data_IF_464537192834
#
_entry.id   IF_464537192834
#
_cell.length_a   1.000
_cell.length_b   1.000
_cell.length_c   1.000
_cell.angle_alpha   90.00
_cell.angle_beta   90.00
_cell.angle_gamma   90.00
#
_symmetry.space_group_name_H-M   'P 1'
#
loop_
_entity.id
_entity.type
_entity.pdbx_description
1 polymer ?
#
# COMPACT_ATOMS: atom_id res chain seq x y z
N UNK A 1 72.41 24.84 26.40
CA UNK A 1 71.89 25.50 25.37
C UNK A 1 70.83 24.24 24.79
N UNK A 2 70.10 23.67 25.83
CA UNK A 2 69.16 22.22 25.06
C UNK A 2 67.88 22.38 25.89
N UNK A 3 66.78 23.13 25.87
CA UNK A 3 65.65 23.25 27.11
C UNK A 3 64.52 23.60 25.59
N UNK A 4 64.68 24.29 24.63
CA UNK A 4 63.20 24.87 24.12
C UNK A 4 62.70 23.70 22.90
N UNK A 5 63.44 22.79 22.34
CA UNK A 5 63.18 22.40 21.64
C UNK A 5 61.74 21.25 21.48
N UNK A 6 61.74 20.44 22.66
CA UNK A 6 61.14 19.53 23.37
C UNK A 6 59.63 19.82 23.85
N UNK A 7 59.52 21.32 23.73
CA UNK A 7 57.89 21.76 23.89
C UNK A 7 57.35 22.20 23.23
N UNK A 8 57.72 22.33 21.88
CA UNK A 8 57.06 22.98 21.11
C UNK A 8 56.87 22.03 19.97
N UNK A 9 57.50 20.61 20.07
CA UNK A 9 57.12 19.19 19.50
C UNK A 9 55.94 18.97 19.88
N UNK A 10 55.49 18.72 21.21
CA UNK A 10 54.37 18.18 22.14
C UNK A 10 53.43 18.91 21.96
N UNK A 11 53.34 20.72 21.84
CA UNK A 11 52.23 21.25 21.30
C UNK A 11 51.57 21.00 19.86
N UNK A 12 52.40 20.52 18.92
CA UNK A 12 51.85 20.15 17.55
C UNK A 12 51.25 19.20 17.12
N UNK A 13 51.41 18.03 18.22
CA UNK A 13 51.24 16.50 18.32
C UNK A 13 49.76 16.56 19.51
N UNK A 14 49.59 17.46 19.57
CA UNK A 14 48.36 18.11 20.51
C UNK A 14 46.96 18.33 19.54
N UNK A 15 47.48 19.24 18.58
CA UNK A 15 46.59 19.96 17.38
C UNK A 15 46.31 18.90 16.57
N UNK A 16 46.97 18.23 15.66
CA UNK A 16 46.72 17.07 15.05
C UNK A 16 45.82 16.15 15.72
N UNK A 17 45.63 16.27 17.12
CA UNK A 17 44.74 14.86 17.51
C UNK A 17 43.36 15.37 18.04
N UNK A 18 43.13 16.78 17.99
CA UNK A 18 41.83 17.23 18.05
C UNK A 18 40.69 17.59 16.89
N UNK A 19 41.33 17.52 15.28
CA UNK A 19 40.86 17.37 14.25
C UNK A 19 40.32 16.08 13.54
N UNK A 20 40.62 14.82 14.34
CA UNK A 20 40.36 13.89 13.85
C UNK A 20 39.04 13.48 14.76
N UNK A 21 38.34 13.74 16.02
CA UNK A 21 36.95 13.36 16.51
C UNK A 21 35.79 14.10 16.13
N UNK A 22 35.69 14.87 15.36
CA UNK A 22 34.43 15.15 14.38
C UNK A 22 33.62 14.75 13.16
N UNK A 23 34.58 13.52 12.53
CA UNK A 23 33.97 12.62 11.91
C UNK A 23 32.79 11.79 12.47
N UNK A 24 31.73 12.27 13.06
CA UNK A 24 30.66 11.30 13.13
C UNK A 24 30.16 10.44 11.89
N UNK A 25 30.87 9.26 12.46
CA UNK A 25 30.66 8.47 11.19
C UNK A 25 28.75 8.31 10.65
N UNK A 26 28.49 9.17 9.60
CA UNK A 26 27.62 8.71 8.88
C UNK A 26 27.01 7.11 8.73
N UNK A 27 26.85 6.45 9.55
CA UNK A 27 26.96 5.20 9.23
C UNK A 27 26.11 5.25 8.07
N UNK A 28 26.65 4.65 6.94
CA UNK A 28 26.13 4.30 4.98
C UNK A 28 24.83 3.83 5.11
N UNK A 29 23.85 4.63 4.49
CA UNK A 29 22.67 3.97 4.56
C UNK A 29 22.21 2.57 3.33
N UNK A 30 21.72 1.69 3.91
CA UNK A 30 21.58 0.60 2.93
C UNK A 30 21.82 0.39 1.23
N UNK A 31 22.28 -0.68 1.28
CA UNK A 31 22.82 -0.65 -0.75
C UNK A 31 21.84 -1.67 -1.14
N UNK A 32 20.65 -2.47 -0.11
CA UNK A 32 19.49 -3.48 -0.55
C UNK A 32 18.52 -2.48 -0.01
N UNK A 33 17.45 -3.03 -0.84
CA UNK A 33 15.94 -2.97 -0.70
C UNK A 33 15.31 -3.84 -1.15
N UNK A 34 14.01 -4.29 -0.42
CA UNK A 34 13.09 -4.62 -0.64
C UNK A 34 12.21 -4.51 0.09
N UNK A 35 11.04 -4.11 -1.71
CA UNK A 35 9.98 -3.62 -1.26
C UNK A 35 8.80 -4.84 -2.19
N UNK A 36 7.72 -4.51 -1.56
CA UNK A 36 6.41 -5.60 -1.90
C UNK A 36 5.68 -4.78 -2.45
N UNK A 37 4.72 -5.23 -3.52
CA UNK A 37 3.58 -4.99 -4.60
C UNK A 37 2.65 -5.88 -4.53
N UNK A 38 1.33 -5.74 -4.44
CA UNK A 38 0.12 -6.60 -5.09
C UNK A 38 -0.56 -6.58 -6.01
N UNK A 39 -1.44 -6.96 -6.42
CA UNK A 39 -1.76 -7.22 -7.31
C UNK A 39 -3.36 -5.70 -8.15
N UNK A 40 -2.72 -5.67 -9.75
CA UNK A 40 -4.03 -4.78 -9.74
C UNK A 40 -3.68 -3.42 -10.05
N UNK A 41 -4.20 -2.69 -10.29
CA UNK A 41 -3.80 -1.41 -10.58
C UNK A 41 -4.11 -0.10 -9.41
N UNK A 42 -4.03 -0.68 -8.41
CA UNK A 42 -4.11 0.18 -7.21
C UNK A 42 -2.49 0.14 -6.74
N UNK A 43 -1.79 -0.70 -7.19
CA UNK A 43 -0.08 -1.30 -7.38
C UNK A 43 0.33 0.00 -8.40
N UNK A 44 -0.31 0.42 -9.26
CA UNK A 44 0.35 0.78 -10.42
C UNK A 44 1.29 1.95 -9.99
N UNK A 45 1.54 2.72 -9.38
CA UNK A 45 2.76 3.59 -8.91
C UNK A 45 4.08 3.11 -8.80
N UNK A 46 3.96 1.81 -7.65
CA UNK A 46 5.22 0.93 -7.51
C UNK A 46 5.39 -0.06 -8.81
N UNK A 47 4.60 -0.53 -9.60
CA UNK A 47 4.68 -1.01 -10.91
C UNK A 47 5.85 0.24 -11.55
N UNK A 48 4.77 1.52 -11.76
CA UNK A 48 5.60 2.47 -12.89
C UNK A 48 7.28 2.33 -11.68
N UNK A 49 7.42 2.82 -10.82
CA UNK A 49 8.80 3.01 -10.03
C UNK A 49 9.52 2.00 -10.49
N UNK A 50 9.15 0.32 -10.47
CA UNK A 50 10.23 -0.98 -10.47
C UNK A 50 10.09 -0.88 -12.48
N UNK A 51 9.81 -0.75 -13.14
CA UNK A 51 9.69 -0.82 -14.58
C UNK A 51 10.70 0.49 -15.17
N UNK A 52 10.45 1.78 -14.84
CA UNK A 52 11.00 2.84 -15.27
C UNK A 52 12.45 3.12 -14.15
N UNK A 53 12.66 2.35 -13.72
CA UNK A 53 13.39 2.40 -12.18
C UNK A 53 13.82 3.73 -11.73
N UNK A 54 12.72 4.03 -11.08
CA UNK A 54 12.61 5.78 -11.20
C UNK A 54 13.41 5.83 -9.51
N UNK A 55 13.38 4.56 -8.22
CA UNK A 55 14.12 4.53 -6.97
C UNK A 55 15.38 4.85 -7.14
N UNK A 56 16.04 3.35 -7.61
CA UNK A 56 17.32 3.63 -8.39
C UNK A 56 18.41 5.17 -8.72
N UNK A 57 17.45 5.69 -9.68
CA UNK A 57 17.94 6.87 -10.17
C UNK A 57 17.40 7.86 -9.30
N UNK A 58 17.00 7.75 -8.12
CA UNK A 58 16.76 8.84 -7.32
C UNK A 58 17.39 8.15 -6.05
N UNK A 59 18.16 7.33 -6.01
CA UNK A 59 18.96 6.93 -4.74
C UNK A 59 20.18 7.60 -5.32
N UNK A 60 20.58 7.52 -6.48
CA UNK A 60 21.92 8.03 -7.20
C UNK A 60 22.34 9.58 -7.05
N UNK A 61 21.08 10.06 -7.26
CA UNK A 61 20.67 11.48 -6.73
C UNK A 61 20.96 11.88 -5.34
N UNK A 62 20.60 11.07 -4.52
CA UNK A 62 20.96 11.41 -3.12
C UNK A 62 22.31 10.87 -2.83
N UNK A 63 23.04 10.24 -3.66
CA UNK A 63 24.68 9.88 -2.93
C UNK A 63 24.94 8.51 -2.37
N UNK A 64 23.57 7.89 -2.77
CA UNK A 64 23.39 6.38 -1.77
C UNK A 64 24.26 5.54 -3.04
N UNK A 65 24.50 5.61 -4.31
CA UNK A 65 25.39 4.85 -5.11
C UNK A 65 24.35 4.00 -5.81
N UNK A 66 24.89 2.70 -6.41
CA UNK A 66 24.10 1.53 -6.61
C UNK A 66 23.47 1.13 -5.69
N UNK A 67 22.03 1.19 -5.53
CA UNK A 67 21.02 0.13 -4.64
C UNK A 67 20.36 -1.02 -5.31
N UNK A 68 20.38 -2.20 -4.97
CA UNK A 68 19.62 -2.83 -5.45
C UNK A 68 18.08 -3.19 -4.68
N UNK A 69 17.56 -2.97 -5.74
CA UNK A 69 15.84 -3.04 -5.55
C UNK A 69 15.56 -4.54 -5.73
N UNK A 70 14.99 -5.48 -4.64
CA UNK A 70 14.31 -6.85 -4.65
C UNK A 70 13.05 -6.67 -4.70
N UNK A 71 12.49 -6.92 -5.47
CA UNK A 71 9.95 -6.73 -5.71
C UNK A 71 9.65 -7.78 -5.41
N UNK A 72 9.01 -8.15 -4.14
CA UNK A 72 8.16 -8.97 -4.20
C UNK A 72 6.71 -9.02 -4.47
N UNK A 73 6.03 -9.85 -5.02
CA UNK A 73 4.28 -9.56 -5.10
C UNK A 73 4.08 -10.57 -4.12
N UNK A 74 2.98 -9.76 -3.29
CA UNK A 74 2.72 -10.72 -1.78
C UNK A 74 0.90 -9.63 -2.13
N UNK A 75 -0.25 -10.39 -1.29
CA UNK A 75 -1.61 -9.99 -1.85
C UNK A 75 -1.96 -10.69 -0.07
N UNK A 76 -2.96 -9.69 0.14
CA UNK A 76 -3.40 -9.93 1.19
C UNK A 76 -2.68 -9.17 2.54
N UNK A 77 -3.69 -8.40 3.31
CA UNK A 77 -2.77 -7.61 4.54
C UNK A 77 -2.02 -8.35 5.17
N UNK A 78 -2.29 -9.57 5.87
CA UNK A 78 -1.76 -10.71 6.85
C UNK A 78 -0.28 -10.95 6.42
N UNK A 79 -0.05 -11.20 5.01
CA UNK A 79 0.77 -12.45 4.22
C UNK A 79 2.02 -10.91 4.06
N UNK A 80 1.45 -9.26 4.16
CA UNK A 80 2.24 -8.44 4.18
C UNK A 80 3.28 -8.07 5.36
N UNK A 81 2.22 -7.74 5.95
CA UNK A 81 2.46 -7.52 7.37
C UNK A 81 3.18 -8.79 8.32
N UNK A 82 3.46 -9.78 8.41
CA UNK A 82 3.87 -10.94 8.11
C UNK A 82 5.53 -10.51 8.13
N UNK A 83 5.46 -10.59 6.54
CA UNK A 83 6.71 -9.95 5.66
C UNK A 83 7.54 -8.82 6.39
N UNK A 84 7.23 -8.31 6.76
CA UNK A 84 7.21 -7.02 7.37
C UNK A 84 7.79 -6.80 8.73
N UNK A 85 7.08 -7.93 9.46
CA UNK A 85 7.45 -8.08 11.08
C UNK A 85 8.65 -9.06 11.31
N UNK A 86 8.99 -9.79 10.41
CA UNK A 86 10.06 -10.92 10.55
C UNK A 86 11.13 -10.17 9.68
N UNK A 87 11.35 -8.66 9.27
CA UNK A 87 12.34 -7.97 8.54
C UNK A 87 12.68 -8.57 6.82
N UNK A 88 11.70 -9.24 6.42
CA UNK A 88 11.91 -9.47 5.08
C UNK A 88 11.51 -8.73 3.93
N UNK A 89 10.65 -7.47 4.36
CA UNK A 89 10.55 -6.35 3.20
C UNK A 89 11.07 -5.24 4.65
N UNK A 90 11.79 -3.66 3.71
CA UNK A 90 11.85 -2.64 3.80
C UNK A 90 10.66 -1.58 3.57
N UNK A 91 10.60 -1.50 2.79
CA UNK A 91 8.67 -0.95 2.24
C UNK A 91 8.03 -2.11 1.60
N UNK A 92 6.91 -1.50 1.75
CA UNK A 92 5.36 -2.55 1.20
C UNK A 92 4.64 -1.42 0.52
N UNK A 93 3.69 -1.68 -0.40
CA UNK A 93 2.40 -1.09 -0.54
C UNK A 93 1.30 -2.15 0.26
N UNK A 94 0.66 -1.81 0.71
CA UNK A 94 -0.53 -2.69 1.10
C UNK A 94 -1.66 -1.69 1.34
N UNK A 95 -3.03 -2.57 1.40
CA UNK A 95 -4.16 -1.95 1.66
C UNK A 95 -4.36 -1.32 3.24
N UNK A 96 -4.79 0.15 3.01
CA UNK A 96 -4.98 1.61 4.59
C UNK A 96 -5.35 0.23 5.61
N UNK A 97 -6.43 -0.50 5.42
CA UNK A 97 -6.73 -1.58 6.89
C UNK A 97 -5.57 -2.19 7.22
N UNK A 98 -5.14 -3.23 6.77
CA UNK A 98 -3.59 -3.74 7.17
C UNK A 98 -2.57 -2.63 7.61
N UNK A 99 -2.25 -2.07 6.99
CA UNK A 99 -1.31 -1.39 7.60
C UNK A 99 -2.05 -0.89 8.91
N UNK A 100 -2.92 -0.24 9.25
CA UNK A 100 -3.59 0.60 10.58
C UNK A 100 -3.44 -0.75 11.27
N UNK A 101 -3.74 -1.72 11.01
CA UNK A 101 -4.04 -3.05 11.68
C UNK A 101 -2.09 -3.28 12.71
N UNK A 102 -1.40 -3.24 11.89
CA UNK A 102 0.32 -3.46 12.37
C UNK A 102 0.20 -1.96 12.92
N UNK A 103 0.12 -0.96 12.44
CA UNK A 103 0.48 0.37 13.44
C UNK A 103 -0.01 0.33 14.80
N UNK A 104 -1.40 -0.05 14.66
CA UNK A 104 -1.68 -0.03 15.75
C UNK A 104 -1.41 -1.43 17.08
N UNK A 105 -1.13 -2.49 16.37
CA UNK A 105 -0.28 -3.70 16.85
C UNK A 105 1.04 -3.00 17.44
N UNK A 106 1.96 -2.47 16.92
CA UNK A 106 3.01 -2.51 16.90
C UNK A 106 3.85 -0.89 17.69
N UNK A 107 2.50 -0.21 17.85
CA UNK A 107 2.37 0.94 18.61
C UNK A 107 3.23 1.27 20.31
N UNK A 108 4.13 1.35 20.34
CA UNK A 108 4.69 1.96 21.53
C UNK A 108 5.74 0.36 21.57
N UNK A 109 6.16 -0.37 20.39
CA UNK A 109 6.68 -1.15 20.71
C UNK A 109 8.10 -1.08 19.75
N UNK A 110 9.71 -0.19 20.13
CA UNK A 110 10.41 -0.03 19.56
C UNK A 110 10.89 -0.47 18.13
N UNK A 111 11.00 -1.83 18.44
CA UNK A 111 11.49 -2.79 17.78
C UNK A 111 10.31 -3.55 16.59
N UNK A 112 9.27 -2.92 16.77
CA UNK A 112 8.39 -3.44 15.95
C UNK A 112 7.47 -2.30 14.63
N UNK A 113 7.81 -0.84 15.60
CA UNK A 113 6.94 -0.06 14.78
C UNK A 113 7.06 0.12 13.50
N UNK A 114 5.57 0.34 13.05
CA UNK A 114 5.99 0.96 11.75
C UNK A 114 5.12 2.19 11.15
N UNK A 115 5.61 2.79 9.78
CA UNK A 115 5.02 4.42 9.75
C UNK A 115 4.65 3.56 8.37
N UNK A 116 3.56 4.77 8.15
CA UNK A 116 3.39 4.89 6.53
C UNK A 116 3.99 6.00 5.54
N UNK A 117 4.70 5.52 4.64
CA UNK A 117 5.59 6.73 3.95
C UNK A 117 4.66 7.15 3.25
N UNK A 118 3.54 7.22 2.52
CA UNK A 118 2.71 7.94 1.78
C UNK A 118 1.17 7.30 1.63
N UNK A 119 0.49 8.14 1.05
CA UNK A 119 -0.79 7.50 -0.19
C UNK A 119 -0.25 6.76 -0.94
N UNK A 120 -1.31 6.06 -1.49
CA UNK A 120 -0.65 5.63 -3.01
C UNK A 120 -1.82 5.61 -4.11
N UNK A 121 -2.74 5.09 -3.76
CA UNK A 121 -4.16 5.26 -4.83
C UNK A 121 -5.47 5.07 -4.30
N UNK A 122 -6.33 5.44 -5.20
CA UNK A 122 -7.62 5.37 -4.83
C UNK A 122 -8.27 4.34 -6.27
N UNK A 123 -9.54 3.77 -6.07
CA UNK A 123 -10.27 3.86 -7.16
C UNK A 123 -11.60 3.09 -6.53
N UNK A 124 -12.46 2.88 -7.10
CA UNK A 124 -13.85 1.86 -7.20
C UNK A 124 -13.39 0.44 -7.02
N UNK A 125 -14.04 0.14 -5.48
CA UNK A 125 -14.51 -1.73 -5.60
C UNK A 125 -15.37 -2.10 -5.87
N UNK A 126 -15.51 -3.44 -6.51
CA UNK A 126 -16.92 -3.49 -7.33
C UNK A 126 -17.26 -4.97 -6.78
N UNK A 127 -18.21 -4.97 -6.32
CA UNK A 127 -18.92 -6.64 -5.74
C UNK A 127 -19.92 -7.11 -6.95
N UNK A 128 -18.92 -8.06 -7.41
CA UNK A 128 -19.38 -8.48 -8.81
C UNK A 128 -19.96 -9.82 -7.98
N UNK A 129 -21.53 -10.34 -9.34
CA UNK A 129 -22.00 -12.03 -9.01
C UNK A 129 -21.91 -12.57 -9.90
N UNK A 130 -22.16 -13.72 -10.59
CA UNK A 130 -22.74 -14.61 -11.17
C UNK A 130 -24.59 -15.22 -11.36
N UNK A 131 -25.07 -14.58 -10.51
CA UNK A 131 -26.16 -14.76 -9.79
C UNK A 131 -27.43 -13.68 -9.98
N UNK A 132 -27.88 -14.13 -11.06
CA UNK A 132 -28.78 -12.76 -11.49
C UNK A 132 -30.39 -12.33 -10.64
N UNK A 133 -30.40 -12.86 -9.62
CA UNK A 133 -31.33 -13.08 -8.28
C UNK A 133 -30.69 -12.04 -7.23
N UNK A 134 -29.07 -11.86 -7.15
CA UNK A 134 -28.25 -10.48 -6.65
C UNK A 134 -28.23 -9.26 -7.11
N UNK A 135 -29.22 -8.59 -6.67
CA UNK A 135 -29.23 -6.73 -7.44
C UNK A 135 -28.67 -6.03 -6.11
N UNK A 136 -28.82 -6.32 -4.51
CA UNK A 136 -27.82 -5.50 -3.57
C UNK A 136 -27.48 -6.69 -2.50
N UNK A 137 -26.46 -6.23 -1.42
CA UNK A 137 -25.85 -6.44 -0.95
C UNK A 137 -27.11 -7.14 0.45
N UNK A 138 -28.49 -6.83 0.32
CA UNK A 138 -29.02 -7.25 1.13
C UNK A 138 -29.87 -8.55 0.63
N UNK A 139 -29.56 -8.87 -1.53
CA UNK A 139 -29.94 -10.47 -1.32
C UNK A 139 -28.98 -11.73 -1.30
N UNK A 140 -27.98 -10.81 -0.86
CA UNK A 140 -26.98 -12.41 -0.17
C UNK A 140 -27.06 -13.37 1.16
N UNK A 141 -27.17 -14.33 0.82
CA UNK A 141 -28.27 -15.46 1.69
C UNK A 141 -26.45 -16.12 2.28
N UNK A 142 -27.20 -17.37 3.17
CA UNK A 142 -25.76 -18.14 3.15
C UNK A 142 -25.10 -18.88 2.64
N UNK A 143 -25.87 -19.39 1.41
CA UNK A 143 -25.66 -20.05 0.22
C UNK A 143 -24.38 -19.20 -0.80
N UNK A 144 -24.53 -17.81 -0.56
CA UNK A 144 -23.55 -17.78 -1.61
C UNK A 144 -22.29 -16.90 -0.23
N UNK A 145 -21.23 -17.21 -1.54
CA UNK A 145 -20.15 -17.12 -1.38
C UNK A 145 -18.87 -16.21 -1.86
N UNK A 146 -18.55 -14.85 -1.34
CA UNK A 146 -17.99 -13.98 -1.65
C UNK A 146 -15.93 -14.53 -1.67
N UNK A 147 -15.81 -14.37 -2.27
CA UNK A 147 -14.66 -14.39 -3.13
C UNK A 147 -13.77 -12.81 -2.44
N UNK A 148 -12.63 -13.06 -1.77
CA UNK A 148 -11.71 -11.70 -1.16
C UNK A 148 -10.50 -11.72 -0.90
N UNK A 149 -9.12 -11.47 -0.93
CA UNK A 149 -7.66 -11.54 -0.75
C UNK A 149 -7.21 -11.67 0.61
N UNK A 150 -8.35 -12.02 1.59
CA UNK A 150 -8.06 -12.24 3.28
C UNK A 150 -9.25 -11.53 3.70
N UNK A 151 -9.73 -13.00 4.35
CA UNK A 151 -11.03 -12.58 5.65
C UNK A 151 -10.50 -12.03 6.72
N UNK A 152 -11.33 -10.68 7.35
CA UNK A 152 -11.24 -9.59 7.99
C UNK A 152 -10.17 -8.53 8.00
N UNK A 153 -9.33 -9.07 7.33
CA UNK A 153 -8.33 -8.15 7.38
C UNK A 153 -7.49 -7.17 5.91
N UNK A 154 -8.37 -7.94 5.28
CA UNK A 154 -7.71 -7.34 3.90
C UNK A 154 -8.32 -5.71 3.44
N UNK A 155 -7.73 -5.04 2.78
CA UNK A 155 -8.67 -3.93 2.41
C UNK A 155 -10.52 -3.89 1.45
N UNK A 156 -10.36 -5.04 1.22
CA UNK A 156 -11.47 -5.84 0.38
C UNK A 156 -12.60 -6.18 1.63
N UNK A 157 -12.08 -6.98 2.53
CA UNK A 157 -12.96 -7.53 3.78
C UNK A 157 -13.48 -6.21 4.58
N UNK A 158 -12.65 -4.87 4.92
CA UNK A 158 -12.76 -4.14 5.73
C UNK A 158 -13.75 -2.99 4.92
N UNK A 159 -13.76 -2.96 3.63
CA UNK A 159 -14.59 -1.76 2.72
C UNK A 159 -15.99 -2.44 2.88
N UNK A 160 -16.08 -3.92 2.18
CA UNK A 160 -17.33 -4.48 2.73
C UNK A 160 -17.85 -4.65 3.62
N UNK A 161 -17.06 -4.45 4.88
CA UNK A 161 -17.83 -4.20 6.23
C UNK A 161 -18.30 -3.02 6.04
N UNK A 162 -17.54 -1.86 5.93
CA UNK A 162 -18.02 -0.47 6.14
C UNK A 162 -19.36 -0.16 4.88
N UNK A 163 -19.64 -1.02 4.00
CA UNK A 163 -20.73 -0.39 3.21
C UNK A 163 -21.53 -1.08 3.95
N UNK A 164 -21.37 -2.83 4.04
CA UNK A 164 -22.44 -3.85 5.07
C UNK A 164 -22.57 -2.70 6.38
N UNK A 165 -22.08 -1.87 7.30
CA UNK A 165 -22.50 -1.24 8.51
C UNK A 165 -23.13 0.06 7.36
N UNK A 166 -22.87 0.50 6.73
CA UNK A 166 -24.01 1.34 5.99
C UNK A 166 -25.41 1.02 5.27
N UNK A 167 -25.35 0.04 5.01
CA UNK A 167 -26.61 -0.96 4.47
C UNK A 167 -27.85 -1.41 5.80
N UNK A 168 -26.66 -2.28 6.67
CA UNK A 168 -27.55 -2.64 7.33
C UNK A 168 -27.83 -1.99 9.18
N UNK A 169 -26.56 -1.20 8.98
CA UNK A 169 -26.22 -0.63 10.51
C UNK A 169 -25.39 -1.16 11.01
N UNK A 170 -24.59 0.19 11.91
CA UNK A 170 -23.39 -0.36 12.54
C UNK A 170 -23.12 -1.34 12.83
N UNK A 171 -23.87 -2.15 14.23
CA UNK A 171 -24.23 -3.16 14.75
C UNK A 171 -24.40 -4.03 13.48
N UNK A 172 -24.54 -4.34 12.74
CA UNK A 172 -25.05 -5.72 11.62
C UNK A 172 -22.98 -5.30 10.78
N UNK A 173 -22.38 -4.53 10.52
CA UNK A 173 -21.18 -4.41 10.34
C UNK A 173 -20.75 -6.27 9.48
N UNK A 174 -20.54 -7.22 10.45
CA UNK A 174 -19.90 -8.28 10.32
C UNK A 174 -20.83 -9.14 9.68
N UNK A 175 -22.10 -9.09 9.27
CA UNK A 175 -23.88 -9.51 8.70
C UNK A 175 -22.91 -10.46 7.37
N UNK A 176 -22.10 -10.15 6.61
CA UNK A 176 -21.91 -11.14 5.21
C UNK A 176 -19.99 -11.39 5.42
N UNK A 177 -19.62 -11.53 6.68
CA UNK A 177 -18.27 -12.08 6.95
C UNK A 177 -18.21 -13.43 6.65
N UNK A 178 -19.61 -14.60 7.39
CA UNK A 178 -19.67 -16.11 7.09
C UNK A 178 -19.50 -16.31 5.56
N UNK A 179 -19.95 -15.24 4.75
CA UNK A 179 -20.12 -15.67 3.48
C UNK A 179 -18.50 -15.43 3.07
N UNK A 180 -17.75 -14.91 3.28
CA UNK A 180 -16.55 -14.16 2.69
C UNK A 180 -15.47 -16.12 2.48
N UNK A 181 -14.90 -15.79 1.49
CA UNK A 181 -13.95 -16.78 1.55
C UNK A 181 -12.38 -16.30 0.92
N UNK A 182 -11.27 -16.73 1.21
CA UNK A 182 -9.95 -15.88 1.00
C UNK A 182 -9.57 -16.72 -0.07
N UNK A 183 -9.57 -15.87 -1.31
CA UNK A 183 -9.11 -16.16 -2.79
C UNK A 183 -8.09 -15.26 -3.35
N UNK A 184 -7.15 -15.32 -3.54
CA UNK A 184 -6.08 -13.69 -4.02
C UNK A 184 -6.89 -13.00 -5.56
N UNK A 185 -7.34 -11.84 -6.14
CA UNK A 185 -7.77 -11.54 -6.90
C UNK A 185 -7.57 -12.22 -8.27
N UNK A 186 -6.43 -13.08 -8.55
CA UNK A 186 -6.39 -13.99 -9.87
C UNK A 186 -7.31 -15.05 -10.29
N UNK A 187 -7.17 -15.71 -8.64
CA UNK A 187 -8.21 -17.23 -8.44
C UNK A 187 -9.76 -16.97 -8.60
N UNK A 188 -10.05 -15.62 -7.85
CA UNK A 188 -10.90 -14.76 -7.49
C UNK A 188 -12.12 -14.66 -8.60
N UNK A 189 -10.78 -14.10 -10.18
CA UNK A 189 -11.51 -14.01 -11.36
C UNK A 189 -11.91 -15.33 -11.60
N UNK A 190 -10.82 -16.16 -11.64
CA UNK A 190 -10.90 -17.25 -12.16
C UNK A 190 -12.18 -18.46 -11.79
N UNK A 191 -12.56 -18.47 -10.70
CA UNK A 191 -13.81 -18.88 -9.69
C UNK A 191 -14.76 -18.37 -10.21
N UNK A 192 -14.74 -17.31 -10.21
CA UNK A 192 -16.74 -16.24 -10.19
C UNK A 192 -16.72 -16.99 -11.78
N UNK A 193 -15.93 -16.67 -12.80
CA UNK A 193 -15.97 -16.44 -14.78
C UNK A 193 -16.24 -17.88 -14.80
N UNK A 194 -15.99 -19.17 -14.05
CA UNK A 194 -15.38 -20.07 -14.28
C UNK A 194 -16.87 -20.91 -13.87
N UNK A 195 -17.83 -20.42 -12.78
CA UNK A 195 -18.94 -20.90 -12.89
C UNK A 195 -19.31 -22.24 -12.29
N UNK A 196 -17.81 -23.06 -11.74
CA UNK A 196 -17.78 -24.54 -11.07
C UNK A 196 -17.19 -24.52 -9.70
N UNK A 197 -17.18 -23.66 -9.33
CA UNK A 197 -16.63 -23.37 -7.41
C UNK A 197 -18.31 -22.78 -7.17
N UNK A 198 -17.99 -22.90 -5.25
CA UNK A 198 -18.98 -21.86 -4.72
C UNK A 198 -19.22 -20.76 -4.62
N UNK A 199 -18.32 -19.94 -5.45
CA UNK A 199 -17.94 -18.56 -5.54
C UNK A 199 -19.23 -18.48 -5.98
N UNK A 200 -19.88 -17.34 -5.61
CA UNK A 200 -21.00 -16.68 -6.36
C UNK A 200 -21.08 -15.32 -6.56
N UNK A 201 -20.28 -14.32 -5.41
CA UNK A 201 -19.35 -12.67 -6.23
C UNK A 201 -18.41 -12.73 -5.85
N UNK A 202 -17.77 -11.64 -6.36
CA UNK A 202 -15.87 -11.12 -5.81
C UNK A 202 -16.16 -10.29 -5.71
N UNK A 203 -15.51 -9.61 -4.87
CA UNK A 203 -15.55 -8.19 -4.28
C UNK A 203 -14.55 -7.84 -4.50
N UNK A 204 -13.64 -6.94 -5.26
CA UNK A 204 -12.22 -6.70 -5.91
C UNK A 204 -12.35 -5.77 -6.46
N UNK A 205 -11.09 -5.21 -7.27
CA UNK A 205 -10.51 -3.80 -7.30
C UNK A 205 -10.44 -4.29 -9.27
N UNK A 206 -9.98 -3.12 -10.21
CA UNK A 206 -9.38 -2.83 -10.86
C UNK A 206 -8.13 -3.76 -11.44
N UNK A 207 -8.17 -4.25 -12.26
CA UNK A 207 -8.20 -4.64 -13.34
C UNK A 207 -9.85 -5.66 -13.34
N UNK A 208 -9.62 -6.69 -12.37
CA UNK A 208 -10.20 -8.08 -12.20
C UNK A 208 -11.73 -7.26 -12.34
N UNK A 209 -12.23 -6.92 -11.79
CA UNK A 209 -13.61 -6.09 -11.80
C UNK A 209 -14.33 -5.84 -13.36
N UNK A 210 -13.37 -5.60 -13.98
CA UNK A 210 -13.86 -5.48 -15.14
C UNK A 210 -13.98 -6.60 -15.91
N UNK A 211 -12.32 -7.12 -15.95
CA UNK A 211 -12.74 -8.15 -16.87
C UNK A 211 -13.56 -9.40 -16.44
N UNK A 212 -14.37 -9.46 -15.17
CA UNK A 212 -15.58 -10.55 -14.79
C UNK A 212 -16.82 -9.98 -15.55
N UNK A 213 -16.84 -8.69 -15.84
CA UNK A 213 -18.05 -8.07 -16.44
C UNK A 213 -18.23 -7.91 -18.02
N UNK A 214 -16.95 -9.06 -18.33
CA UNK A 214 -17.20 -9.15 -19.79
C UNK A 214 -17.70 -10.57 -20.50
N UNK A 215 -18.00 -11.07 -19.44
CA UNK A 215 -18.70 -12.26 -19.08
C UNK A 215 -20.43 -11.95 -18.82
N UNK A 216 -21.64 -11.96 -19.89
CA UNK A 216 -22.59 -11.36 -19.42
C UNK A 216 -23.68 -12.10 -19.02
N UNK A 217 -22.83 -12.76 -17.75
CA UNK A 217 -23.73 -13.68 -16.76
C UNK A 217 -22.93 -13.23 -15.62
N UNK A 218 -22.58 -12.23 -16.17
CA UNK A 218 -21.79 -11.69 -14.37
C UNK A 218 -22.28 -10.07 -14.38
N UNK A 219 -22.41 -9.50 -12.83
CA UNK A 219 -22.73 -8.44 -13.56
C UNK A 219 -22.74 -7.75 -11.99
N UNK A 220 -22.37 -6.21 -12.17
CA UNK A 220 -22.35 -5.32 -10.44
C UNK A 220 -23.06 -5.25 -9.55
N UNK A 221 -23.18 -5.38 -8.16
CA UNK A 221 -24.20 -5.60 -7.00
C UNK A 221 -24.05 -3.93 -6.61
N UNK A 222 -22.36 -3.86 -6.35
CA UNK A 222 -22.13 -2.56 -5.70
C UNK A 222 -20.83 -1.95 -5.84
N UNK A 223 -20.95 -1.15 -5.82
CA UNK A 223 -19.68 -0.22 -6.19
C UNK A 223 -19.28 0.62 -4.45
N UNK A 224 -18.17 0.63 -4.03
CA UNK A 224 -17.08 1.13 -2.77
C UNK A 224 -17.58 2.54 -2.85
N UNK A 225 -17.41 3.16 -4.29
CA UNK A 225 -17.34 4.79 -3.90
C UNK A 225 -18.79 5.39 -3.40
N UNK A 226 -20.05 4.51 -3.76
CA UNK A 226 -21.40 5.12 -3.56
C UNK A 226 -21.64 5.00 -2.01
N UNK A 227 -20.71 3.96 -1.60
CA UNK A 227 -21.01 4.16 0.29
C UNK A 227 -19.76 5.10 1.01
N UNK A 228 -18.56 5.10 0.27
CA UNK A 228 -17.79 5.52 1.14
C UNK A 228 -17.02 6.96 0.73
N UNK A 229 -17.35 7.11 -0.54
CA UNK A 229 -16.82 8.31 -1.12
C UNK A 229 -15.07 7.92 -1.46
N UNK A 230 -14.23 8.77 -2.50
CA UNK A 230 -12.93 7.98 -3.21
C UNK A 230 -12.18 8.59 -1.79
N UNK A 231 -11.01 7.58 -1.18
CA UNK A 231 -10.62 7.71 0.01
C UNK A 231 -9.12 6.97 -1.01
N UNK A 232 -8.50 7.20 -0.06
CA UNK A 232 -7.25 6.61 -0.04
C UNK A 232 -7.20 4.88 0.35
N UNK A 233 -7.14 3.79 -0.36
CA UNK A 233 -7.66 2.52 -0.19
C UNK A 233 -5.75 1.74 -0.02
N UNK A 234 -5.11 2.38 -0.71
CA UNK A 234 -3.62 1.63 -0.66
C UNK A 234 -2.51 2.51 -0.06
N UNK A 235 -2.20 2.42 0.62
CA UNK A 235 -0.34 3.41 1.07
C UNK A 235 0.82 2.41 1.27
N UNK A 236 1.68 3.54 1.40
CA UNK A 236 3.14 2.56 1.23
C UNK A 236 3.60 2.72 2.61
N UNK A 237 4.06 1.67 3.44
CA UNK A 237 4.79 1.94 4.78
C UNK A 237 6.32 1.24 5.30
N UNK A 238 6.42 1.40 5.84
CA UNK A 238 8.01 0.93 6.31
C UNK A 238 8.11 0.28 7.75
N UNK A 239 9.31 -0.27 8.15
CA UNK A 239 9.53 -0.41 9.65
C UNK A 239 10.01 1.21 10.16
N UNK A 240 9.53 1.58 11.36
CA UNK A 240 9.96 3.34 11.90
C UNK A 240 11.78 3.14 11.77
N UNK A 241 12.12 1.91 12.13
CA UNK A 241 13.52 2.02 12.48
C UNK A 241 14.49 2.30 11.30
N UNK A 242 13.67 1.42 10.26
CA UNK A 242 14.82 1.43 8.71
C UNK A 242 14.19 2.79 8.07
N UNK A 243 13.44 3.67 8.44
CA UNK A 243 13.05 5.03 8.11
C UNK A 243 13.96 5.92 8.62
N UNK A 244 14.36 5.61 9.93
CA UNK A 244 15.01 6.51 11.36
C UNK A 244 15.86 6.37 10.41
N UNK A 245 16.51 4.96 10.34
CA UNK A 245 17.93 4.95 9.53
C UNK A 245 18.23 5.15 8.52
N UNK A 246 17.85 5.26 7.32
CA UNK A 246 17.62 5.47 6.03
C UNK A 246 17.23 6.75 5.66
N UNK A 247 17.39 7.81 6.36
CA UNK A 247 16.14 9.34 5.80
C UNK A 247 16.58 9.66 4.09
N UNK A 248 17.85 9.25 3.69
CA UNK A 248 17.82 9.78 2.49
C UNK A 248 17.55 8.73 1.48
N UNK A 249 17.25 7.43 1.80
CA UNK A 249 16.78 6.03 1.14
C UNK A 249 14.82 6.80 1.44
N UNK A 250 14.78 6.91 2.27
CA UNK A 250 13.35 7.27 2.57
C UNK A 250 12.72 8.38 1.51
N UNK A 251 13.47 9.43 1.40
CA UNK A 251 13.02 10.18 0.90
C UNK A 251 13.48 10.35 -0.73
N UNK A 252 14.36 9.27 -1.14
CA UNK A 252 14.02 8.69 -2.56
C UNK A 252 12.93 8.33 -2.83
N UNK A 253 12.89 7.68 -2.16
CA UNK A 253 11.31 6.35 -2.35
C UNK A 253 10.38 7.00 -2.21
N UNK A 254 10.22 8.17 -1.85
CA UNK A 254 8.99 9.08 -1.56
C UNK A 254 9.02 10.23 -3.05
N UNK A 255 10.02 10.51 -3.75
CA UNK A 255 10.61 11.11 -4.47
C UNK A 255 10.00 10.63 -5.80
N UNK A 256 10.56 9.00 -6.01
CA UNK A 256 10.60 8.18 -6.92
C UNK A 256 8.67 7.76 -7.22
N UNK A 257 7.92 7.71 -6.07
CA UNK A 257 6.84 7.86 -6.12
C UNK A 257 5.67 8.83 -6.71
N UNK A 258 6.21 10.22 -6.37
CA UNK A 258 5.79 11.47 -7.12
C UNK A 258 6.04 11.47 -8.61
N UNK A 259 7.45 10.52 -8.69
CA UNK A 259 7.54 10.72 -10.44
C UNK A 259 6.75 9.82 -10.85
N UNK A 260 6.27 8.70 -10.14
CA UNK A 260 5.77 7.57 -10.77
C UNK A 260 4.29 7.97 -10.75
N UNK A 261 3.80 8.82 -10.13
CA UNK A 261 2.63 9.37 -10.26
C UNK A 261 2.79 10.59 -11.10
N UNK A 262 3.59 11.59 -11.34
CA UNK A 262 3.54 12.51 -11.99
C UNK A 262 3.78 11.91 -13.98
N UNK A 263 3.96 10.72 -13.96
CA UNK A 263 4.32 9.94 -15.17
C UNK A 263 2.53 9.71 -15.50
N UNK A 264 1.83 8.45 -14.81
CA UNK A 264 0.58 8.53 -14.95
C UNK A 264 -0.26 9.69 -14.90
N UNK A 265 -0.11 10.37 -14.29
CA UNK A 265 -1.02 11.72 -14.75
C UNK A 265 -0.31 12.33 -15.89
N UNK A 266 0.66 12.24 -16.70
CA UNK A 266 1.26 12.65 -17.64
C UNK A 266 0.92 12.12 -18.93
N UNK A 267 0.76 10.97 -19.08
CA UNK A 267 1.06 9.78 -20.26
C UNK A 267 0.14 8.39 -19.81
N UNK A 268 -0.92 7.80 -19.72
CA UNK A 268 -1.69 7.31 -18.71
C UNK A 268 -2.21 6.02 -20.21
N UNK A 269 -1.42 6.70 -21.30
CA UNK A 269 -1.34 5.30 -22.46
C UNK A 269 0.31 4.59 -22.00
N UNK A 270 1.36 5.18 -21.89
CA UNK A 270 2.03 4.36 -21.30
C UNK A 270 2.49 3.56 -20.38
N UNK A 271 1.60 4.20 -19.23
CA UNK A 271 1.11 3.58 -17.85
C UNK A 271 0.34 2.85 -18.09
N UNK A 272 -0.25 2.66 -18.78
CA UNK A 272 -1.65 1.22 -19.07
C UNK A 272 -0.40 0.42 -19.85
N UNK A 273 0.55 1.02 -20.65
CA UNK A 273 1.49 -0.36 -21.65
C UNK A 273 2.54 -0.75 -20.27
N UNK A 274 2.94 0.06 -18.86
CA UNK A 274 3.49 -0.38 -18.59
C UNK A 274 2.75 -2.01 -17.44
N UNK A 275 1.50 -1.53 -17.19
CA UNK A 275 0.89 -2.02 -16.31
C UNK A 275 0.47 -3.53 -16.81
N UNK A 276 -0.04 -3.46 -18.37
CA UNK A 276 -0.43 -4.38 -19.08
C UNK A 276 0.85 -5.65 -19.47
N UNK A 277 1.71 -5.22 -19.51
CA UNK A 277 2.97 -5.70 -19.11
C UNK A 277 3.66 -6.81 -17.82
N UNK A 278 3.36 -5.88 -17.10
CA UNK A 278 3.68 -6.37 -16.00
C UNK A 278 2.74 -7.04 -15.35
N UNK A 279 1.66 -7.03 -15.56
CA UNK A 279 0.10 -8.28 -15.07
C UNK A 279 0.29 -9.86 -15.56
N UNK A 280 -0.02 -10.49 -14.49
CA UNK A 280 -0.07 -11.57 -13.95
C UNK A 280 -1.20 -12.05 -15.23
N UNK A 281 -2.49 -11.20 -15.05
CA UNK A 281 -3.74 -11.35 -16.00
C UNK A 281 -3.46 -10.63 -17.45
N UNK A 282 -3.89 -11.35 -18.20
CA UNK A 282 -4.13 -10.96 -19.70
C UNK A 282 -5.26 -9.24 -19.73
N UNK A 283 -4.39 -8.26 -20.19
CA UNK A 283 -5.38 -7.37 -20.60
C UNK A 283 -5.16 -6.57 -21.44
N UNK A 284 -6.17 -5.75 -21.85
CA UNK A 284 -6.02 -4.80 -23.00
C UNK A 284 -5.53 -3.48 -22.58
N UNK A 285 -4.39 -2.78 -23.06
CA UNK A 285 -3.71 -1.41 -23.12
C UNK A 285 -4.82 -0.60 -23.44
N UNK A 286 -5.70 -0.49 -24.13
CA UNK A 286 -6.65 0.68 -24.09
C UNK A 286 -7.86 0.16 -23.18
N UNK A 287 -8.20 -0.53 -22.65
CA UNK A 287 -9.82 -1.16 -21.30
C UNK A 287 -8.15 -0.51 -20.25
N UNK A 288 -7.12 -0.89 -19.94
CA UNK A 288 -6.37 0.07 -18.84
C UNK A 288 -6.22 1.47 -18.71
N UNK A 289 -6.24 1.72 -20.06
CA UNK A 289 -6.33 3.19 -19.96
C UNK A 289 -7.58 4.03 -19.31
N UNK A 290 -8.56 3.07 -20.04
CA UNK A 290 -10.19 3.66 -19.47
C UNK A 290 -10.38 3.42 -18.38
N UNK A 291 -9.32 2.71 -17.56
CA UNK A 291 -10.02 2.54 -15.76
C UNK A 291 -8.93 3.47 -15.12
N UNK A 292 -7.63 3.86 -15.93
CA UNK A 292 -6.51 4.99 -15.43
C UNK A 292 -7.64 6.67 -15.92
N UNK A 293 -8.64 6.60 -16.82
CA UNK A 293 -9.29 7.45 -16.87
C UNK A 293 -10.45 8.05 -16.29
N UNK A 294 -10.87 6.87 -15.61
CA UNK A 294 -12.21 6.67 -14.29
C UNK A 294 -11.79 7.89 -13.63
N UNK A 295 -12.61 8.71 -12.98
CA UNK A 295 -12.81 9.97 -12.19
C UNK A 295 -12.28 9.42 -10.35
N UNK A 296 -12.72 8.24 -10.80
CA UNK A 296 -12.78 7.34 -9.70
C UNK A 296 -10.94 6.72 -9.02
N UNK A 297 -10.56 6.79 -10.17
CA UNK A 297 -8.91 6.11 -10.30
C UNK A 297 -7.97 7.08 -10.00
N UNK A 298 -7.60 7.06 -8.82
CA UNK A 298 -6.66 8.30 -8.40
C UNK A 298 -5.02 8.26 -7.62
N UNK A 299 -4.16 8.59 -8.09
CA UNK A 299 -2.69 7.91 -7.57
C UNK A 299 -2.02 9.32 -7.06
N UNK A 300 -1.93 9.65 -5.40
CA UNK A 300 -1.09 10.21 -4.87
C UNK A 300 -0.49 9.93 -3.14
N UNK A 301 0.90 10.29 -3.76
CA UNK A 301 1.19 10.16 -2.20
C UNK A 301 0.42 11.15 -1.04
N UNK A 302 -0.59 11.88 -0.87
CA UNK A 302 -1.04 12.17 -0.05
C UNK A 302 -2.28 11.06 0.37
N UNK A 303 -1.80 10.78 1.52
CA UNK A 303 -3.66 10.14 2.03
C UNK A 303 -4.32 10.98 2.53
N UNK A 304 -5.54 10.23 1.72
CA UNK A 304 -6.94 11.27 1.88
C UNK A 304 -8.01 10.45 2.41
N UNK A 305 -8.59 10.65 3.39
CA UNK A 305 -9.84 9.28 4.06
C UNK A 305 -9.42 8.41 4.95
N UNK A 306 -8.03 8.42 4.72
CA UNK A 306 -7.55 7.07 6.10
C UNK A 306 -8.30 6.85 7.48
N UNK A 307 -8.67 8.03 7.77
CA UNK A 307 -9.34 7.64 8.91
C UNK A 307 -10.84 7.19 9.23
N UNK A 308 -11.16 7.23 8.12
CA UNK A 308 -12.69 6.69 7.81
C UNK A 308 -12.39 4.98 8.32
N UNK A 309 -11.43 4.58 7.76
CA UNK A 309 -11.09 3.29 7.93
C UNK A 309 -10.29 3.09 9.94
N UNK A 310 -9.60 4.12 10.13
CA UNK A 310 -9.24 3.84 11.76
C UNK A 310 -10.70 4.32 12.64
N UNK A 311 -10.97 4.88 12.30
CA UNK A 311 -12.68 4.99 13.11
C UNK A 311 -13.96 3.98 13.15
N UNK A 312 -13.47 3.76 11.99
CA UNK A 312 -14.49 2.34 11.73
C UNK A 312 -13.94 1.18 12.23
N UNK A 313 -12.57 0.93 12.14
CA UNK A 313 -11.97 -0.52 12.63
C UNK A 313 -11.45 -0.34 13.90
N UNK A 314 -11.47 0.74 14.57
CA UNK A 314 -11.68 0.86 16.16
C UNK A 314 -13.28 0.56 16.57
N UNK A 315 -14.16 1.18 16.14
CA UNK A 315 -15.51 0.68 16.35
C UNK A 315 -16.17 -0.88 16.20
N UNK A 316 -15.30 -1.79 15.43
CA UNK A 316 -15.65 -2.85 15.20
C UNK A 316 -14.78 -3.32 16.17
N UNK A 317 -13.63 -3.01 17.05
CA UNK A 317 -12.67 -3.41 18.10
C UNK A 317 -11.79 -4.17 17.33
N UNK A 318 -11.28 -3.53 16.03
CA UNK A 318 -10.36 -5.06 14.76
C UNK A 318 -8.60 -4.08 15.84
N UNK A 319 -8.82 -2.92 16.35
CA UNK A 319 -7.88 -2.33 16.31
C UNK A 319 -8.07 -1.49 18.20
N UNK A 320 -6.76 -1.83 18.63
CA UNK A 320 -6.76 -1.01 20.46
C UNK A 320 -6.44 0.34 20.37
N UNK A 321 -5.33 0.49 19.26
CA UNK A 321 -4.92 2.15 19.59
C UNK A 321 -5.37 2.84 18.08
N UNK A 322 -6.09 3.53 18.30
CA UNK A 322 -7.05 4.59 17.39
C UNK A 322 -5.96 5.79 17.08
N UNK A 323 -5.51 6.20 15.98
CA UNK A 323 -4.76 7.77 15.71
C UNK A 323 -5.79 8.86 16.23
N UNK A 324 -5.15 9.53 16.63
CA UNK A 324 -6.37 10.69 16.87
C UNK A 324 -6.32 11.74 15.69
N UNK A 325 -5.01 11.58 14.57
CA UNK A 325 -5.26 12.42 13.11
C UNK A 325 -4.54 11.23 12.39
N UNK A 326 -4.49 11.48 11.39
CA UNK A 326 -3.84 10.67 10.06
C UNK A 326 -2.50 10.94 10.17
N UNK A 327 -1.60 12.19 10.56
CA UNK A 327 -0.38 12.19 10.50
C UNK A 327 0.12 11.57 11.87
N UNK A 328 -0.54 10.75 12.72
CA UNK A 328 0.14 10.22 13.96
C UNK A 328 1.02 8.73 13.18
N UNK A 329 0.56 8.21 12.00
CA UNK A 329 0.29 7.08 11.56
C UNK A 329 1.90 7.63 10.57
N UNK A 330 2.20 8.65 9.66
CA UNK A 330 2.52 8.66 8.66
C UNK A 330 4.04 9.43 9.20
N UNK A 331 5.06 9.42 8.61
CA UNK A 331 6.40 10.09 8.59
C UNK A 331 6.09 11.52 8.50
N UNK A 332 6.76 12.36 9.13
CA UNK A 332 6.92 13.81 9.42
C UNK A 332 6.86 15.08 7.71
N UNK A 333 7.58 14.07 6.88
CA UNK A 333 7.28 14.87 5.62
C UNK A 333 6.24 14.95 4.38
N UNK A 334 5.32 14.31 5.39
CA UNK A 334 4.05 14.47 4.99
C UNK A 334 2.85 15.25 5.40
N UNK A 335 3.26 15.90 6.78
CA UNK A 335 2.34 16.80 7.37
C UNK A 335 1.82 18.33 6.85
N UNK A 336 2.62 18.74 5.83
CA UNK A 336 2.56 19.97 5.19
C UNK A 336 1.51 19.10 3.83
N UNK A 337 1.15 18.21 3.61
CA UNK A 337 0.65 17.30 2.84
C UNK A 337 -1.06 18.13 3.28
N UNK A 338 -2.09 17.75 2.46
CA UNK A 338 -3.39 18.30 3.14
C UNK A 338 -4.19 16.45 3.18
N UNK A 339 -3.54 16.01 3.80
CA UNK A 339 -4.06 14.84 4.15
C UNK A 339 -5.68 14.90 5.14
N UNK A 340 -6.19 13.55 5.14
CA UNK A 340 -7.26 13.37 6.02
C UNK A 340 -7.17 11.42 6.54
#
# INVERSE_FOLDING_TARGET
MFSWTRRAALAAASAAALTFAGAGGASAEVSQVRISKGFGILYLPLIVMQDQKLLEARAQKAGLGDVKIDWLTLDGGNVINDAMMTGSLDFAGIGAPGFITLWSKAKGIPSAEVVGVSGMSATSLYLNTNKPEIKSLKDITAADKIAIPGIKTSLAAVVLEMMVAKEFGRENYAKLDPMTVGLAHPEGLVALTGGKTEITCHFTSPPFQYLELKNPKIHRVANSVDYLGRITLDVTFAPKKFVDANPKMTQAFLDALDDANALIAADKKKAAEIFARSSKVKVDVHEVQEMLEDPDTQFSATPNGVMQFAEFMSLAGSIKKKPDVWSDMFIPALRDRKGS
#
